data_IF_151837068825
#
_entry.id   IF_151837068825
#
_cell.length_a   1.000
_cell.length_b   1.000
_cell.length_c   1.000
_cell.angle_alpha   90.00
_cell.angle_beta   90.00
_cell.angle_gamma   90.00
#
_symmetry.space_group_name_H-M   'P 1'
#
loop_
_entity.id
_entity.type
_entity.pdbx_description
1 polymer ?
#
# COMPACT_ATOMS: atom_id res chain seq x y z
N UNK A 1 -5.05 17.55 -11.23
CA UNK A 1 -3.96 16.11 -11.61
C UNK A 1 -3.83 15.71 -13.49
N UNK A 2 -5.12 15.50 -13.78
CA UNK A 2 -4.69 14.80 -15.77
C UNK A 2 -3.91 15.67 -16.24
N UNK A 3 -4.17 17.13 -16.16
CA UNK A 3 -3.95 18.20 -16.78
C UNK A 3 -2.09 18.39 -16.36
N UNK A 4 -1.96 18.13 -15.56
CA UNK A 4 -0.45 18.23 -14.63
C UNK A 4 0.31 16.63 -15.75
N UNK A 5 -0.21 15.37 -15.60
CA UNK A 5 -0.25 14.10 -15.89
C UNK A 5 0.55 14.79 -17.88
N UNK A 6 -0.57 15.15 -18.37
CA UNK A 6 -0.37 15.33 -19.86
C UNK A 6 0.86 16.27 -19.83
N UNK A 7 1.19 17.12 -19.20
CA UNK A 7 2.19 18.12 -19.09
C UNK A 7 3.13 17.54 -18.75
N UNK A 8 3.52 17.12 -18.05
CA UNK A 8 4.31 16.31 -17.43
C UNK A 8 4.91 15.28 -18.95
N UNK A 9 4.26 14.71 -18.94
CA UNK A 9 4.07 14.09 -20.37
C UNK A 9 4.82 14.68 -21.32
N UNK A 10 4.40 15.57 -22.11
CA UNK A 10 4.90 16.26 -22.77
C UNK A 10 6.17 17.41 -22.28
N UNK A 11 6.74 17.84 -21.29
CA UNK A 11 7.25 18.37 -20.94
C UNK A 11 8.58 17.74 -20.89
N UNK A 12 8.50 16.20 -20.30
CA UNK A 12 9.67 15.02 -19.67
C UNK A 12 9.79 14.34 -21.29
N UNK A 13 8.74 14.20 -22.26
CA UNK A 13 9.32 13.72 -23.82
C UNK A 13 9.84 12.10 -23.71
N UNK A 14 11.24 12.31 -24.14
CA UNK A 14 12.15 11.32 -24.29
C UNK A 14 12.81 10.66 -23.32
N UNK A 15 12.81 11.20 -21.86
CA UNK A 15 13.11 11.12 -20.65
C UNK A 15 11.97 9.32 -20.34
N UNK A 16 12.92 8.20 -19.47
CA UNK A 16 12.33 7.46 -18.76
C UNK A 16 11.08 7.79 -18.07
N UNK A 17 9.74 7.10 -18.39
CA UNK A 17 9.04 6.94 -17.00
C UNK A 17 8.61 5.88 -16.76
N UNK A 18 8.84 4.85 -17.15
CA UNK A 18 9.12 3.59 -16.46
C UNK A 18 10.54 2.85 -16.63
N UNK A 19 10.74 1.87 -16.15
CA UNK A 19 12.41 0.59 -16.35
C UNK A 19 11.46 -0.14 -15.59
N UNK A 20 11.69 -1.66 -16.30
CA UNK A 20 11.65 -2.52 -16.03
C UNK A 20 11.97 -4.12 -16.91
N UNK A 21 12.63 -5.29 -16.15
CA UNK A 21 13.15 -5.99 -17.12
C UNK A 21 14.19 -5.32 -17.73
N UNK A 22 13.96 -5.21 -19.33
CA UNK A 22 15.12 -4.77 -20.06
C UNK A 22 14.37 -3.61 -21.20
N UNK A 23 12.73 -3.11 -20.27
CA UNK A 23 12.57 -2.61 -21.06
C UNK A 23 12.81 -0.91 -20.39
N UNK A 24 12.43 0.14 -21.37
CA UNK A 24 13.02 1.25 -20.83
C UNK A 24 11.33 2.35 -21.56
N UNK A 25 10.22 2.70 -21.18
CA UNK A 25 9.44 3.64 -21.49
C UNK A 25 9.90 4.76 -21.29
N UNK A 26 9.40 5.97 -22.28
CA UNK A 26 9.47 7.25 -22.32
C UNK A 26 8.22 7.98 -21.74
N UNK A 27 7.86 9.05 -21.18
CA UNK A 27 7.04 9.21 -20.99
C UNK A 27 6.14 10.07 -22.11
N UNK A 28 6.45 10.50 -23.25
CA UNK A 28 5.76 10.18 -24.77
C UNK A 28 5.20 8.86 -24.45
N UNK A 29 5.84 7.87 -24.65
CA UNK A 29 5.32 6.33 -24.75
C UNK A 29 4.31 6.10 -23.99
N UNK A 30 4.39 6.84 -22.52
CA UNK A 30 3.32 6.44 -21.37
C UNK A 30 1.96 7.19 -22.10
N UNK A 31 2.55 8.51 -22.91
CA UNK A 31 0.65 9.22 -22.94
C UNK A 31 0.20 8.38 -24.18
N UNK A 32 1.26 8.19 -25.32
CA UNK A 32 0.55 7.50 -26.57
C UNK A 32 -0.47 6.29 -25.81
N UNK A 33 0.26 5.25 -25.28
CA UNK A 33 -0.08 3.48 -24.94
C UNK A 33 -1.81 4.09 -23.94
N UNK A 34 -1.39 5.38 -22.93
CA UNK A 34 -2.69 5.95 -22.73
C UNK A 34 -3.56 6.26 -23.28
N UNK A 35 -3.21 6.90 -24.37
CA UNK A 35 -5.06 7.45 -25.41
C UNK A 35 -4.92 6.17 -26.41
N UNK A 36 -4.05 5.15 -26.62
CA UNK A 36 -4.12 3.65 -26.97
C UNK A 36 -5.39 2.85 -25.59
N UNK A 37 -5.29 3.01 -24.96
CA UNK A 37 -6.20 2.46 -23.77
C UNK A 37 -7.43 3.12 -24.08
N UNK A 38 -7.71 4.41 -23.66
CA UNK A 38 -8.95 5.35 -23.87
C UNK A 38 -9.42 4.88 -25.47
N UNK A 39 -8.82 4.72 -26.61
CA UNK A 39 -9.74 4.30 -27.68
C UNK A 39 -9.80 3.28 -27.53
N UNK A 40 -9.52 2.08 -26.83
CA UNK A 40 -10.00 0.59 -26.84
C UNK A 40 -11.22 0.48 -25.90
N UNK A 41 -11.53 1.64 -24.73
CA UNK A 41 -12.36 1.52 -23.88
C UNK A 41 -13.85 2.56 -24.71
N UNK A 42 -13.36 3.12 -25.56
CA UNK A 42 -14.35 3.51 -26.79
C UNK A 42 -15.39 2.42 -27.65
N UNK A 43 -13.93 1.90 -28.84
CA UNK A 43 -14.33 0.55 -29.27
C UNK A 43 -14.98 -0.55 -28.57
N UNK A 44 -14.91 -0.37 -27.30
CA UNK A 44 -15.57 -1.62 -26.69
C UNK A 44 -17.14 -1.32 -25.60
N UNK A 45 -17.19 0.17 -25.94
CA UNK A 45 -18.60 0.51 -25.66
C UNK A 45 -18.17 1.32 -23.87
N UNK A 46 -17.10 1.44 -23.70
CA UNK A 46 -16.77 1.34 -21.68
C UNK A 46 -16.90 2.99 -21.85
N UNK A 47 -17.86 3.17 -20.98
CA UNK A 47 -18.45 4.37 -20.61
C UNK A 47 -17.76 5.12 -19.48
N UNK A 48 -17.91 6.47 -18.96
CA UNK A 48 -17.39 7.20 -17.34
C UNK A 48 -18.26 6.78 -16.68
N UNK A 49 -18.88 5.90 -16.88
CA UNK A 49 -19.91 5.39 -15.71
C UNK A 49 -19.61 3.77 -15.31
N UNK A 50 -18.99 3.22 -16.56
CA UNK A 50 -18.78 2.22 -15.77
C UNK A 50 -17.56 1.63 -14.87
N UNK A 51 -17.66 0.70 -14.39
CA UNK A 51 -16.78 0.00 -13.25
C UNK A 51 -16.17 -0.78 -13.79
N UNK A 52 -14.56 -0.96 -13.81
CA UNK A 52 -13.83 -2.11 -14.55
C UNK A 52 -13.28 -2.72 -13.37
N UNK A 53 -13.36 -4.40 -13.39
CA UNK A 53 -12.47 -4.86 -12.18
C UNK A 53 -10.80 -5.30 -13.29
N UNK A 54 -9.61 -4.68 -12.09
CA UNK A 54 -8.69 -5.30 -12.60
C UNK A 54 -7.85 -6.41 -12.42
N UNK A 55 -7.91 -7.66 -13.20
CA UNK A 55 -7.32 -8.85 -12.84
C UNK A 55 -5.96 -8.71 -13.60
N UNK A 56 -5.43 -8.16 -12.74
CA UNK A 56 -4.00 -7.64 -13.43
C UNK A 56 -2.97 -7.93 -12.61
N UNK A 57 -2.10 -8.25 -12.35
CA UNK A 57 -0.09 -8.28 -11.66
C UNK A 57 -0.05 -6.91 -11.77
N UNK A 58 0.23 -6.13 -10.80
CA UNK A 58 1.60 -4.62 -11.40
C UNK A 58 2.46 -5.20 -11.99
N UNK A 59 2.24 -4.48 -13.85
CA UNK A 59 2.87 -4.63 -14.84
C UNK A 59 2.74 -3.09 -15.37
N UNK A 60 3.17 -2.79 -16.42
CA UNK A 60 3.47 -1.84 -17.11
C UNK A 60 2.08 -1.58 -17.83
N UNK A 61 1.32 -2.48 -17.98
CA UNK A 61 -0.38 -2.63 -18.96
C UNK A 61 -1.23 -2.26 -17.64
N UNK A 62 -0.96 -2.84 -16.23
CA UNK A 62 -1.33 -2.60 -14.87
C UNK A 62 -1.59 -1.07 -15.22
N UNK A 63 -0.46 -0.16 -15.31
CA UNK A 63 -0.33 1.27 -15.03
C UNK A 63 -0.96 1.91 -16.20
N UNK A 64 -0.64 1.57 -17.20
CA UNK A 64 -1.36 2.32 -18.11
C UNK A 64 -2.93 1.94 -18.25
N UNK A 65 -3.54 1.02 -18.41
CA UNK A 65 -5.33 1.36 -17.89
C UNK A 65 -5.24 2.30 -16.77
N UNK A 66 -4.51 2.03 -15.05
CA UNK A 66 -4.73 2.87 -14.30
C UNK A 66 -4.84 4.15 -14.46
N UNK A 67 -4.01 4.65 -15.59
CA UNK A 67 -3.56 6.11 -16.48
C UNK A 67 -4.55 6.30 -17.16
N UNK A 68 -5.17 5.64 -17.74
CA UNK A 68 -5.88 5.60 -18.38
C UNK A 68 -7.51 5.64 -18.08
N UNK A 69 -7.92 4.72 -17.01
CA UNK A 69 -9.09 5.32 -16.23
C UNK A 69 -8.85 6.38 -16.06
N UNK A 70 -8.24 7.22 -14.69
CA UNK A 70 -8.16 8.65 -14.52
C UNK A 70 -8.48 9.35 -15.36
N UNK A 71 -7.32 9.36 -16.60
CA UNK A 71 -7.28 10.11 -17.61
C UNK A 71 -8.79 10.20 -18.25
N UNK A 72 -9.90 9.27 -18.40
CA UNK A 72 -11.08 9.30 -19.70
C UNK A 72 -12.22 9.30 -18.24
N UNK A 73 -12.15 8.68 -16.52
CA UNK A 73 -12.76 9.30 -15.69
C UNK A 73 -13.69 7.82 -15.36
N UNK A 74 -13.14 6.68 -15.76
CA UNK A 74 -13.31 5.35 -15.59
C UNK A 74 -13.14 4.82 -14.24
N UNK A 75 -14.12 4.41 -13.00
CA UNK A 75 -13.63 3.89 -12.33
C UNK A 75 -12.92 2.36 -12.00
N UNK A 76 -11.70 2.32 -11.83
CA UNK A 76 -10.90 1.09 -11.90
C UNK A 76 -11.00 0.67 -10.21
N UNK A 77 -11.63 -0.87 -9.94
CA UNK A 77 -11.62 -1.27 -8.94
C UNK A 77 -10.34 -2.69 -9.02
N UNK A 78 -9.73 -1.88 -7.79
CA UNK A 78 -8.28 -3.28 -7.34
C UNK A 78 -8.62 -3.85 -6.15
N UNK A 79 -8.28 -5.22 -5.98
CA UNK A 79 -8.36 -6.43 -5.02
C UNK A 79 -7.35 -6.16 -4.58
N UNK A 80 -7.11 -6.48 -3.42
CA UNK A 80 -5.82 -6.97 -2.62
C UNK A 80 -5.15 -8.04 -2.65
N UNK A 81 -6.31 -8.85 -3.40
CA UNK A 81 -5.86 -10.51 -3.27
C UNK A 81 -6.53 -10.99 -4.58
N UNK A 82 -5.96 -11.52 -5.65
CA UNK A 82 -6.81 -12.13 -6.49
C UNK A 82 -6.61 -13.47 -6.26
N UNK A 83 -6.54 -14.57 -4.91
CA UNK A 83 -6.85 -16.06 -4.59
C UNK A 83 -7.84 -15.72 -4.10
N UNK A 84 -8.38 -14.99 -3.68
CA UNK A 84 -9.91 -14.72 -2.83
C UNK A 84 -11.03 -15.01 -3.65
N UNK A 85 -11.38 -15.60 -4.53
CA UNK A 85 -12.28 -16.04 -5.95
C UNK A 85 -13.67 -15.14 -4.75
N UNK A 86 -14.26 -15.61 -3.87
CA UNK A 86 -15.48 -15.20 -3.60
C UNK A 86 -16.05 -14.30 -2.67
N UNK A 87 -14.56 -14.06 -2.37
CA UNK A 87 -14.78 -11.85 -1.90
C UNK A 87 -14.61 -11.46 -3.30
N UNK A 88 -14.17 -11.41 -4.43
CA UNK A 88 -14.14 -11.21 -5.46
C UNK A 88 -15.70 -11.20 -6.13
N UNK A 89 -15.77 -12.02 -5.80
CA UNK A 89 -17.30 -12.10 -6.81
C UNK A 89 -18.35 -11.09 -5.79
N UNK A 90 -18.00 -11.20 -4.51
CA UNK A 90 -18.54 -10.43 -3.30
C UNK A 90 -18.68 -8.82 -3.86
N UNK A 91 -17.08 -8.64 -4.12
CA UNK A 91 -17.37 -7.24 -4.40
C UNK A 91 -17.43 -6.92 -6.08
N UNK A 92 -17.70 -7.85 -7.14
CA UNK A 92 -18.03 -7.26 -8.14
C UNK A 92 -19.97 -7.44 -8.28
N UNK A 93 -20.73 -7.84 -7.13
CA UNK A 93 -21.86 -7.97 -7.34
C UNK A 93 -22.32 -6.36 -6.42
N UNK A 94 -21.90 -6.58 -5.37
CA UNK A 94 -22.40 -5.32 -4.58
C UNK A 94 -21.72 -4.00 -5.37
N UNK A 95 -21.08 -3.88 -6.39
CA UNK A 95 -20.69 -2.93 -6.71
C UNK A 95 -20.98 -2.73 -8.44
N UNK A 96 -22.12 -3.55 -8.53
CA UNK A 96 -21.92 -3.80 -10.32
C UNK A 96 -21.19 -3.77 -11.48
N UNK A 97 -20.34 -4.62 -11.13
CA UNK A 97 -18.93 -4.50 -11.81
C UNK A 97 -19.29 -5.87 -12.85
N UNK A 98 -19.19 -5.70 -13.91
CA UNK A 98 -19.74 -6.59 -15.23
C UNK A 98 -18.50 -7.00 -15.80
N UNK A 99 -17.36 -6.28 -15.92
CA UNK A 99 -15.98 -5.70 -17.10
C UNK A 99 -15.40 -5.85 -16.15
N UNK A 100 -14.14 -6.88 -16.76
CA UNK A 100 -12.90 -7.27 -15.95
C UNK A 100 -11.54 -6.92 -16.86
N UNK A 101 -10.28 -6.54 -16.64
CA UNK A 101 -9.44 -6.55 -17.76
C UNK A 101 -8.56 -7.56 -16.59
N UNK A 102 -8.06 -8.23 -17.92
CA UNK A 102 -7.06 -9.85 -17.65
C UNK A 102 -5.59 -9.35 -18.46
N UNK A 103 -5.01 -10.08 -18.20
CA UNK A 103 -3.77 -11.42 -18.72
C UNK A 103 -4.27 -12.38 -19.56
N UNK A 104 -3.26 -12.53 -20.10
CA UNK A 104 -3.56 -14.15 -20.53
C UNK A 104 -2.96 -15.14 -19.04
N UNK A 105 -2.76 -15.03 -18.53
CA UNK A 105 -2.53 -15.78 -17.41
C UNK A 105 -3.86 -16.06 -16.55
N UNK A 106 -4.27 -14.49 -16.06
CA UNK A 106 -5.15 -14.28 -15.71
C UNK A 106 -6.84 -14.31 -16.19
N UNK A 107 -6.19 -14.51 -17.55
CA UNK A 107 -7.62 -14.84 -18.10
C UNK A 107 -8.81 -15.71 -18.07
N UNK A 108 -7.46 -17.23 -17.81
CA UNK A 108 -7.62 -18.49 -17.15
C UNK A 108 -8.78 -18.49 -16.11
N UNK A 109 -9.06 -17.38 -15.21
CA UNK A 109 -10.13 -17.31 -14.36
C UNK A 109 -11.25 -16.91 -14.36
N UNK A 110 -11.73 -16.80 -16.28
CA UNK A 110 -13.11 -16.49 -16.24
C UNK A 110 -13.91 -17.52 -16.04
N UNK A 111 -13.39 -18.80 -15.80
CA UNK A 111 -14.29 -20.08 -15.66
C UNK A 111 -15.02 -19.74 -14.26
N UNK A 112 -14.00 -18.88 -13.30
CA UNK A 112 -14.80 -18.77 -11.96
C UNK A 112 -15.59 -17.44 -11.85
N UNK A 113 -16.29 -16.80 -12.74
CA UNK A 113 -17.25 -15.93 -12.63
C UNK A 113 -18.15 -16.23 -13.29
N UNK A 114 -19.05 -15.72 -13.38
CA UNK A 114 -20.32 -15.38 -14.04
C UNK A 114 -20.45 -15.47 -15.36
N UNK A 115 -21.12 -15.78 -15.94
CA UNK A 115 -21.48 -15.52 -18.00
C UNK A 115 -21.53 -14.42 -18.44
N UNK A 116 -21.80 -13.30 -17.99
CA UNK A 116 -22.45 -11.65 -17.66
C UNK A 116 -21.08 -10.92 -17.68
N UNK A 117 -19.72 -11.62 -17.56
CA UNK A 117 -18.87 -10.84 -16.93
C UNK A 117 -18.29 -10.99 -19.02
N UNK A 118 -17.69 -9.69 -18.83
CA UNK A 118 -16.70 -8.93 -20.06
C UNK A 118 -15.09 -9.31 -19.52
N UNK A 119 -14.62 -9.93 -19.89
CA UNK A 119 -12.86 -10.50 -19.81
C UNK A 119 -12.29 -9.49 -21.27
N UNK A 120 -11.53 -8.49 -21.09
CA UNK A 120 -10.75 -8.16 -22.16
C UNK A 120 -9.20 -7.67 -21.92
N UNK A 121 -8.33 -8.42 -22.65
CA UNK A 121 -7.14 -8.47 -22.67
C UNK A 121 -6.60 -6.83 -22.04
N UNK A 122 -5.75 -6.77 -21.32
CA UNK A 122 -5.43 -5.31 -21.16
C UNK A 122 -4.33 -5.22 -21.88
N UNK A 123 -3.74 -5.83 -22.87
CA UNK A 123 -2.73 -5.86 -24.05
C UNK A 123 -3.59 -5.54 -25.15
N UNK A 124 -4.77 -5.46 -25.36
CA UNK A 124 -5.56 -5.10 -26.15
C UNK A 124 -5.32 -3.75 -27.33
N UNK A 125 -4.84 -2.98 -26.20
CA UNK A 125 -4.92 -1.58 -26.31
C UNK A 125 -3.77 -1.41 -27.58
N UNK A 126 -2.99 -1.77 -28.00
CA UNK A 126 -1.67 -2.09 -28.70
C UNK A 126 -2.27 -2.04 -30.17
N UNK A 127 -3.13 -2.57 -30.34
CA UNK A 127 -3.88 -2.69 -31.85
C UNK A 127 -4.92 -0.94 -32.28
N UNK A 128 -4.88 -0.41 -31.06
CA UNK A 128 -5.57 1.29 -31.42
C UNK A 128 -4.74 2.07 -31.47
N UNK A 129 -5.32 3.10 -32.19
CA UNK A 129 -4.44 4.38 -32.35
C UNK A 129 -4.32 5.25 -31.23
N UNK A 130 -3.07 5.86 -31.29
CA UNK A 130 -2.64 6.67 -30.01
C UNK A 130 -3.41 8.17 -30.38
N UNK A 131 -4.68 8.45 -31.10
CA UNK A 131 -5.18 9.50 -31.59
C UNK A 131 -5.24 10.17 -29.64
N UNK A 132 -5.59 11.40 -29.66
CA UNK A 132 -5.75 11.91 -28.44
C UNK A 132 -7.51 12.07 -28.12
N UNK A 133 -7.63 11.85 -26.57
CA UNK A 133 -9.24 12.03 -26.42
C UNK A 133 -9.36 13.12 -25.74
N UNK A 134 -11.04 13.65 -25.69
CA UNK A 134 -11.37 14.21 -24.21
C UNK A 134 -11.62 14.02 -22.98
N UNK A 135 -10.48 14.98 -22.28
CA UNK A 135 -10.17 14.77 -21.09
C UNK A 135 -11.17 14.79 -20.17
N UNK A 136 -11.74 13.77 -18.99
CA UNK A 136 -12.36 13.93 -17.95
C UNK A 136 -12.23 15.16 -17.55
N UNK A 137 -13.14 16.36 -17.43
CA UNK A 137 -12.90 17.52 -16.27
C UNK A 137 -13.34 17.33 -15.20
N UNK A 138 -13.97 16.73 -14.77
CA UNK A 138 -15.12 16.46 -13.06
C UNK A 138 -14.11 16.23 -12.61
N UNK A 139 -13.66 17.05 -11.56
CA UNK A 139 -12.70 16.42 -10.16
C UNK A 139 -12.98 15.57 -9.39
N UNK A 140 -14.65 15.62 -9.07
CA UNK A 140 -14.86 14.56 -8.22
C UNK A 140 -15.61 13.50 -8.83
N UNK A 141 -15.23 13.38 -9.67
CA UNK A 141 -15.11 11.47 -10.19
C UNK A 141 -14.40 10.75 -9.88
N UNK A 142 -15.23 9.95 -9.32
CA UNK A 142 -14.48 8.30 -8.80
C UNK A 142 -13.73 7.83 -10.23
N UNK A 143 -12.57 7.67 -9.65
CA UNK A 143 -11.71 6.90 -10.99
C UNK A 143 -11.02 5.49 -10.11
N UNK A 144 -10.73 5.42 -8.66
CA UNK A 144 -10.03 4.21 -8.12
C UNK A 144 -10.95 3.77 -6.91
N UNK A 145 -11.16 2.58 -7.04
CA UNK A 145 -11.92 1.90 -5.74
C UNK A 145 -10.73 0.66 -5.30
N UNK A 146 -10.92 1.19 -3.88
CA UNK A 146 -9.57 -0.16 -3.46
C UNK A 146 -10.31 -0.65 -2.09
N UNK A 147 -10.39 -1.54 -1.29
CA UNK A 147 -10.54 -1.96 -0.60
C UNK A 147 -10.21 -2.63 0.58
N UNK A 148 -10.59 -2.36 2.41
CA UNK A 148 -9.71 -2.74 3.51
C UNK A 148 -10.49 -4.19 3.76
N UNK A 149 -9.75 -4.89 4.76
CA UNK A 149 -10.71 -6.06 5.20
C UNK A 149 -11.59 -5.06 5.94
N UNK A 150 -12.85 -5.05 6.42
CA UNK A 150 -13.45 -4.53 7.21
C UNK A 150 -13.99 -5.76 8.82
N UNK A 151 -14.05 -4.65 9.42
CA UNK A 151 -14.12 -5.58 11.07
C UNK A 151 -15.09 -6.57 11.22
N UNK A 152 -15.97 -6.32 10.22
CA UNK A 152 -17.71 -6.90 9.87
C UNK A 152 -16.92 -8.43 8.86
N UNK A 153 -16.18 -8.59 8.49
CA UNK A 153 -15.37 -9.53 7.50
C UNK A 153 -16.22 -9.21 5.90
N UNK A 154 -16.71 -8.10 5.81
CA UNK A 154 -17.41 -7.72 4.36
C UNK A 154 -16.37 -6.39 4.10
N UNK A 155 -15.72 -6.79 2.44
CA UNK A 155 -14.78 -5.34 2.49
C UNK A 155 -15.60 -4.15 2.32
N UNK A 156 -14.76 -3.30 2.72
CA UNK A 156 -15.06 -1.80 2.76
C UNK A 156 -14.76 -1.23 1.59
N UNK A 157 -15.48 -0.66 0.60
CA UNK A 157 -14.92 0.37 -0.41
C UNK A 157 -14.33 1.80 0.10
N UNK A 158 -13.50 2.01 -0.58
CA UNK A 158 -12.64 3.10 -0.45
C UNK A 158 -12.32 3.50 -1.92
N UNK A 159 -13.32 4.89 -1.80
CA UNK A 159 -13.42 5.45 -3.22
C UNK A 159 -12.74 6.73 -3.24
N UNK A 160 -11.79 6.99 -4.22
CA UNK A 160 -11.39 7.66 -5.00
C UNK A 160 -11.51 8.66 -6.04
N UNK A 161 -11.68 9.65 -5.51
CA UNK A 161 -11.54 10.91 -6.65
C UNK A 161 -10.71 11.40 -7.39
N UNK A 162 -10.80 11.46 -8.67
CA UNK A 162 -9.65 12.66 -9.09
C UNK A 162 -9.25 13.73 -8.25
N UNK A 163 -9.90 14.19 -7.83
CA UNK A 163 -9.77 15.96 -6.81
C UNK A 163 -8.79 14.89 -5.24
N UNK A 164 -9.95 13.82 -4.73
CA UNK A 164 -9.20 12.77 -3.79
C UNK A 164 -7.69 12.67 -3.74
N UNK A 165 -7.21 12.10 -4.94
CA UNK A 165 -6.10 11.47 -5.26
C UNK A 165 -4.87 12.41 -5.71
N UNK A 166 -5.90 13.91 -6.29
CA UNK A 166 -4.14 14.78 -6.91
C UNK A 166 -4.21 15.34 -4.82
N UNK A 167 -5.16 15.22 -3.93
CA UNK A 167 -4.50 16.26 -2.66
C UNK A 167 -3.38 15.17 -2.33
N UNK A 168 -4.22 13.04 -1.84
CA UNK A 168 -3.39 12.63 -1.62
C UNK A 168 -2.10 12.88 -2.29
N UNK A 169 -1.54 12.84 -3.38
CA UNK A 169 -0.33 12.78 -4.18
C UNK A 169 0.82 14.28 -3.66
N UNK A 170 -0.33 15.18 -3.46
CA UNK A 170 0.74 16.63 -3.23
C UNK A 170 1.10 16.31 -1.40
N UNK A 171 0.16 15.61 -0.73
CA UNK A 171 0.94 15.78 0.62
C UNK A 171 1.54 14.74 0.40
N UNK A 172 2.10 13.66 -0.13
CA UNK A 172 2.93 12.75 -0.21
C UNK A 172 4.15 13.25 -0.94
N UNK A 173 3.75 14.46 -1.89
CA UNK A 173 5.41 14.91 -2.36
C UNK A 173 5.43 15.84 -1.19
N UNK A 174 4.86 16.23 -0.54
CA UNK A 174 5.57 17.15 0.52
C UNK A 174 6.41 16.78 1.51
N UNK A 175 6.12 15.52 1.66
CA UNK A 175 6.75 14.51 2.61
C UNK A 175 7.50 13.76 2.29
N UNK A 176 7.54 13.60 1.57
CA UNK A 176 8.53 12.61 0.80
C UNK A 176 9.67 12.93 -0.12
N UNK A 177 10.88 13.11 0.19
CA UNK A 177 12.04 13.96 -0.19
C UNK A 177 12.70 12.99 -1.38
N UNK A 178 11.91 13.32 -2.04
CA UNK A 178 11.98 12.80 -3.99
C UNK A 178 12.46 14.15 -4.48
N UNK A 179 13.34 14.34 -5.35
CA UNK A 179 13.88 15.32 -6.38
C UNK A 179 13.97 15.10 -7.87
N UNK A 180 14.59 16.27 -8.38
CA UNK A 180 14.88 16.08 -9.93
C UNK A 180 15.81 14.92 -10.16
N UNK A 181 16.17 13.90 -10.71
CA UNK A 181 17.36 13.45 -10.91
C UNK A 181 17.31 11.99 -10.26
N UNK A 182 16.55 11.81 -9.19
CA UNK A 182 16.46 10.62 -8.74
C UNK A 182 15.48 9.77 -9.26
N UNK A 183 16.28 8.53 -9.39
CA UNK A 183 15.05 7.13 -9.93
C UNK A 183 14.41 6.28 -8.96
N UNK A 184 13.48 6.12 -9.22
CA UNK A 184 12.33 5.55 -8.19
C UNK A 184 12.20 4.24 -8.13
N UNK A 185 12.67 3.37 -7.35
CA UNK A 185 11.54 2.35 -7.18
C UNK A 185 10.24 2.31 -6.47
N UNK A 186 9.39 2.12 -6.84
CA UNK A 186 8.02 2.19 -6.37
C UNK A 186 7.17 0.84 -5.98
N UNK A 187 7.25 0.62 -5.02
CA UNK A 187 6.30 -0.55 -4.39
C UNK A 187 5.08 -1.02 -4.21
N UNK A 188 4.23 -0.13 -4.36
CA UNK A 188 2.73 0.62 -4.13
C UNK A 188 1.98 1.38 -5.70
N UNK A 189 1.29 1.00 -5.68
CA UNK A 189 0.50 2.04 -7.18
C UNK A 189 0.42 3.34 -7.29
N UNK A 190 0.22 3.99 -5.50
CA UNK A 190 -0.28 5.22 -5.40
C UNK A 190 1.62 5.86 -5.28
N UNK A 191 2.49 5.02 -4.94
CA UNK A 191 4.00 5.23 -4.93
C UNK A 191 4.49 6.11 -7.05
N UNK A 192 3.66 4.91 -7.22
CA UNK A 192 3.73 5.11 -8.96
C UNK A 192 3.20 6.36 -9.29
N UNK A 193 2.10 6.21 -9.19
CA UNK A 193 1.48 7.73 -9.67
C UNK A 193 2.27 8.76 -9.32
N UNK A 194 2.52 9.30 -7.61
CA UNK A 194 3.50 9.78 -7.12
C UNK A 194 4.86 10.04 -8.31
N UNK A 195 5.52 8.83 -8.16
CA UNK A 195 6.87 9.46 -9.26
C UNK A 195 7.00 9.25 -10.36
N UNK A 196 5.83 8.87 -11.10
CA UNK A 196 5.23 9.59 -12.87
C UNK A 196 4.88 10.73 -12.54
N UNK A 197 3.81 11.51 -12.21
CA UNK A 197 3.46 12.84 -11.96
C UNK A 197 4.33 13.85 -11.31
N UNK A 198 5.31 13.26 -11.16
CA UNK A 198 6.75 14.44 -10.49
C UNK A 198 7.24 14.44 -11.53
N UNK A 199 7.35 13.67 -12.70
CA UNK A 199 8.18 13.70 -14.25
C UNK A 199 9.43 12.83 -13.29
N UNK A 200 9.56 11.90 -12.50
CA UNK A 200 10.80 11.10 -12.15
C UNK A 200 10.79 9.58 -12.82
N UNK A 201 11.85 8.97 -13.15
CA UNK A 201 12.04 7.55 -13.24
C UNK A 201 11.47 6.93 -12.59
N UNK A 202 10.48 6.31 -12.51
CA UNK A 202 9.54 4.93 -12.04
C UNK A 202 9.87 3.35 -12.33
N UNK A 203 11.20 2.56 -11.57
CA UNK A 203 11.16 1.52 -11.72
C UNK A 203 10.26 0.29 -11.10
N UNK A 204 9.28 -0.49 -11.63
CA UNK A 204 8.38 -1.41 -11.31
C UNK A 204 9.31 -2.72 -11.46
N UNK A 205 8.97 -3.70 -10.50
CA UNK A 205 9.78 -4.89 -10.24
C UNK A 205 8.68 -5.84 -9.21
N UNK A 206 8.61 -6.94 -9.38
CA UNK A 206 8.11 -8.17 -8.51
C UNK A 206 8.90 -8.13 -7.32
N UNK A 207 10.45 -8.35 -7.56
CA UNK A 207 11.50 -8.05 -6.64
C UNK A 207 12.45 -7.12 -6.28
N UNK A 208 12.57 -6.92 -5.15
CA UNK A 208 13.87 -5.79 -5.11
C UNK A 208 14.95 -6.52 -5.22
N UNK A 209 16.11 -7.12 -6.32
CA UNK A 209 17.41 -7.09 -6.42
C UNK A 209 18.24 -6.32 -6.59
N UNK A 210 19.54 -6.58 -6.40
CA UNK A 210 20.85 -5.51 -6.54
C UNK A 210 20.72 -5.64 -7.76
N UNK A 211 21.34 -6.08 -8.55
CA UNK A 211 21.46 -6.30 -10.04
C UNK A 211 20.04 -5.31 -10.94
N UNK A 212 18.92 -4.92 -10.46
CA UNK A 212 18.33 -4.92 -11.19
C UNK A 212 18.00 -3.18 -10.92
N UNK A 213 17.94 -2.91 -9.48
CA UNK A 213 18.47 -1.58 -8.97
C UNK A 213 19.40 -0.74 -9.37
N UNK A 214 21.10 -1.47 -9.61
CA UNK A 214 21.95 -0.95 -9.90
C UNK A 214 22.03 -0.52 -11.71
N UNK A 215 21.44 -1.70 -12.52
CA UNK A 215 20.99 -1.30 -13.80
C UNK A 215 20.42 -0.20 -14.46
N UNK A 216 18.88 0.05 -13.47
CA UNK A 216 18.44 1.62 -13.37
C UNK A 216 19.28 2.71 -12.78
N UNK A 217 19.89 2.69 -12.18
CA UNK A 217 20.59 3.24 -11.37
C UNK A 217 19.84 3.69 -10.33
N UNK A 218 18.81 3.02 -9.81
CA UNK A 218 18.03 3.53 -8.67
C UNK A 218 18.63 3.93 -7.25
N UNK A 219 18.44 4.96 -7.13
CA UNK A 219 18.49 5.90 -5.83
C UNK A 219 17.54 6.12 -4.42
N UNK A 220 16.21 5.70 -5.00
CA UNK A 220 15.23 6.22 -3.65
C UNK A 220 14.33 4.66 -4.10
N UNK A 221 13.96 4.70 -2.84
CA UNK A 221 12.46 3.26 -2.72
C UNK A 221 12.11 3.26 -1.67
N UNK A 222 10.93 3.83 -2.66
CA UNK A 222 9.70 3.85 -2.07
C UNK A 222 8.15 2.07 -1.87
N UNK A 223 8.74 1.58 -0.66
CA UNK A 223 7.88 0.69 -0.75
C UNK A 223 7.36 -0.27 0.81
N UNK A 224 6.67 -0.87 0.50
CA UNK A 224 6.09 -1.50 1.81
C UNK A 224 6.89 -2.45 2.86
N UNK A 225 7.14 -2.34 3.62
CA UNK A 225 8.06 -3.32 4.68
C UNK A 225 8.49 -4.19 4.33
N UNK A 226 7.04 -5.39 4.51
CA UNK A 226 6.94 -6.55 3.42
C UNK A 226 7.76 -6.74 2.73
N UNK A 227 7.90 -6.12 1.50
CA UNK A 227 8.96 -6.29 0.43
C UNK A 227 10.36 -5.84 1.08
N UNK A 228 10.55 -4.89 1.80
CA UNK A 228 12.23 -4.50 2.09
C UNK A 228 12.73 -5.55 3.10
N UNK A 229 11.97 -6.44 3.94
CA UNK A 229 12.42 -7.53 4.64
C UNK A 229 12.64 -8.33 4.14
N UNK A 230 12.16 -8.45 2.53
CA UNK A 230 12.40 -10.22 1.80
C UNK A 230 13.58 -9.67 0.42
N UNK A 231 14.03 -8.83 1.39
CA UNK A 231 15.50 -8.32 0.28
C UNK A 231 16.54 -8.75 0.72
N UNK A 232 17.70 -9.70 0.08
CA UNK A 232 18.97 -10.27 0.27
C UNK A 232 20.29 -9.43 0.08
N UNK A 233 20.99 -9.66 0.75
CA UNK A 233 22.19 -8.18 0.07
C UNK A 233 22.17 -6.81 0.94
N UNK A 234 23.04 -5.75 0.54
CA UNK A 234 23.53 -4.78 0.64
C UNK A 234 23.24 -3.63 -0.17
N UNK A 235 22.61 -2.41 0.12
CA UNK A 235 22.57 -1.64 -1.32
C UNK A 235 23.06 -0.24 -0.86
N UNK A 236 24.08 0.03 -0.56
CA UNK A 236 24.97 1.03 -0.04
C UNK A 236 24.62 2.16 -1.38
N UNK A 237 24.20 1.85 -2.40
CA UNK A 237 24.21 2.95 -3.47
C UNK A 237 22.19 3.72 -3.12
N UNK A 238 21.40 2.87 -2.13
CA UNK A 238 20.55 3.75 -2.33
C UNK A 238 20.69 4.69 -0.87
N UNK A 239 20.11 5.72 -1.67
CA UNK A 239 20.06 7.40 -0.65
C UNK A 239 18.69 7.40 0.31
N UNK A 240 17.58 7.03 -0.27
CA UNK A 240 16.63 7.29 0.21
C UNK A 240 16.01 6.17 0.40
N UNK A 241 15.08 5.71 1.53
CA UNK A 241 13.77 4.52 1.91
C UNK A 241 12.98 5.11 2.21
N UNK A 242 11.78 4.87 2.16
CA UNK A 242 10.90 5.28 2.26
C UNK A 242 9.71 4.19 2.74
N UNK A 243 9.31 3.68 3.89
CA UNK A 243 8.54 2.64 4.14
C UNK A 243 7.70 2.37 4.83
N UNK A 244 6.40 1.90 4.65
CA UNK A 244 5.43 1.60 5.72
C UNK A 244 4.10 0.49 5.29
N UNK A 245 2.93 0.61 5.90
CA UNK A 245 2.28 -0.51 5.68
C UNK A 245 1.98 -1.57 7.25
N UNK A 246 3.10 -1.34 7.97
CA UNK A 246 2.93 -2.48 8.92
C UNK A 246 3.60 -1.70 10.03
N UNK A 247 3.54 -2.17 11.59
CA UNK A 247 4.29 -2.03 12.82
C UNK A 247 6.02 -2.34 12.17
N UNK A 248 7.06 -1.22 12.63
CA UNK A 248 8.00 -1.68 12.67
C UNK A 248 8.98 -2.11 14.12
N UNK A 249 9.16 -3.26 14.00
CA UNK A 249 9.86 -3.98 15.28
C UNK A 249 11.64 -3.84 15.18
N UNK A 250 12.10 -3.32 16.24
CA UNK A 250 13.37 -3.25 16.51
C UNK A 250 14.50 -4.23 15.79
N UNK A 251 14.17 -5.58 15.91
CA UNK A 251 14.78 -6.56 14.82
C UNK A 251 14.71 -6.41 13.25
N UNK A 252 13.68 -5.92 13.04
CA UNK A 252 13.33 -5.34 11.52
C UNK A 252 13.84 -3.92 10.99
N UNK A 253 14.09 -3.13 12.09
CA UNK A 253 15.19 -1.86 11.82
C UNK A 253 16.42 -2.37 11.70
N UNK A 254 16.84 -3.60 12.43
CA UNK A 254 18.47 -3.89 12.51
C UNK A 254 18.68 -4.27 10.58
N UNK A 255 17.68 -5.29 10.43
CA UNK A 255 17.48 -6.05 9.02
C UNK A 255 17.34 -4.34 8.05
N UNK A 256 16.92 -3.73 8.21
CA UNK A 256 16.73 -2.55 7.41
C UNK A 256 18.33 -1.66 7.07
N UNK A 257 18.90 -1.32 8.42
CA UNK A 257 20.37 -0.90 8.42
C UNK A 257 21.18 -1.71 8.13
N UNK A 258 21.22 -3.02 8.02
CA UNK A 258 21.80 -3.70 7.42
C UNK A 258 22.30 -3.80 6.15
N UNK A 259 20.63 -3.75 5.17
CA UNK A 259 20.36 -3.81 4.13
C UNK A 259 20.79 -2.40 3.36
N UNK A 260 20.32 -1.57 3.69
CA UNK A 260 20.87 -0.04 3.39
C UNK A 260 21.40 0.92 4.49
N UNK A 261 22.62 0.65 4.25
CA UNK A 261 23.27 1.03 5.14
C UNK A 261 23.89 2.94 5.26
N UNK A 262 23.41 3.03 3.85
CA UNK A 262 23.97 4.88 3.33
C UNK A 262 22.46 5.37 3.53
N UNK A 263 21.45 4.75 3.78
CA UNK A 263 20.19 4.98 3.43
C UNK A 263 19.28 6.15 4.27
N UNK A 264 19.37 7.65 4.02
CA UNK A 264 18.39 8.23 5.13
C UNK A 264 16.58 7.02 4.99
N UNK A 265 16.64 6.90 6.07
CA UNK A 265 15.35 5.64 6.42
C UNK A 265 14.12 6.30 6.86
N UNK A 266 13.21 6.87 6.12
CA UNK A 266 11.95 6.90 7.01
C UNK A 266 10.56 6.33 7.26
N UNK A 267 10.28 5.96 8.48
CA UNK A 267 9.21 5.31 8.43
C UNK A 267 7.78 5.91 8.13
N UNK A 268 6.84 5.09 7.52
CA UNK A 268 5.20 6.16 7.46
C UNK A 268 4.49 5.45 7.83
N UNK A 269 3.68 6.59 8.67
CA UNK A 269 2.43 5.77 9.11
C UNK A 269 1.57 6.31 8.12
N UNK A 270 -0.06 5.26 7.99
CA UNK A 270 -0.96 5.55 7.22
C UNK A 270 -1.76 4.61 7.47
N UNK A 271 -3.15 4.64 6.78
CA UNK A 271 -4.10 3.61 6.44
C UNK A 271 -4.66 4.23 4.70
N UNK A 272 -5.47 3.04 4.52
CA UNK A 272 -6.26 2.82 3.19
C UNK A 272 -7.22 4.66 2.95
N UNK A 273 -7.57 4.65 4.39
CA UNK A 273 -8.28 6.12 4.05
C UNK A 273 -8.01 7.51 4.54
N UNK A 274 -6.51 7.31 5.17
CA UNK A 274 -5.93 8.48 5.18
C UNK A 274 -3.97 7.56 5.26
N UNK A 275 -3.70 8.30 3.90
CA UNK A 275 -2.27 7.29 3.33
C UNK A 275 -1.21 7.57 3.87
N UNK A 276 -1.12 8.73 4.39
CA UNK A 276 -0.50 9.23 5.61
C UNK A 276 -0.46 10.63 6.45
N UNK A 277 0.17 9.58 8.03
CA UNK A 277 -0.57 10.30 8.66
C UNK A 277 0.18 10.90 9.63
N UNK A 278 1.74 10.13 9.60
CA UNK A 278 3.05 10.64 10.97
C UNK A 278 4.03 10.01 10.10
N UNK A 279 5.01 10.61 10.18
CA UNK A 279 6.31 10.38 9.55
C UNK A 279 7.92 10.28 10.91
N UNK A 280 8.79 9.54 10.81
CA UNK A 280 9.66 9.29 11.37
C UNK A 280 11.07 9.21 10.57
N UNK A 281 12.24 9.83 10.72
CA UNK A 281 13.27 9.09 10.47
C UNK A 281 13.53 7.54 11.66
N UNK A 282 14.43 6.71 10.67
CA UNK A 282 14.37 5.64 12.03
C UNK A 282 14.95 5.90 12.72
N UNK A 283 15.91 6.75 13.02
CA UNK A 283 17.25 7.09 14.03
C UNK A 283 16.12 7.18 15.19
N UNK A 284 15.51 8.72 14.99
CA UNK A 284 14.59 8.71 15.83
C UNK A 284 13.24 7.53 16.44
N UNK A 285 12.97 7.04 15.71
CA UNK A 285 12.11 6.34 15.55
C UNK A 285 12.72 5.11 16.94
N UNK A 286 13.53 4.88 16.42
CA UNK A 286 14.31 3.72 17.37
C UNK A 286 14.83 4.30 18.92
N UNK A 287 15.42 5.35 18.86
CA UNK A 287 15.88 6.63 20.37
C UNK A 287 14.79 6.91 20.98
N UNK A 288 13.53 7.09 20.92
CA UNK A 288 12.68 7.54 21.16
C UNK A 288 11.50 6.37 20.99
N UNK A 289 11.63 5.53 21.77
CA UNK A 289 10.64 4.42 22.38
C UNK A 289 9.21 4.37 20.89
N UNK A 290 10.04 4.29 19.38
CA UNK A 290 8.80 4.28 18.26
C UNK A 290 8.40 5.65 18.21
N UNK A 291 8.94 6.95 19.08
CA UNK A 291 7.80 7.31 18.34
C UNK A 291 7.72 8.18 16.71
N UNK A 292 6.34 8.73 16.42
CA UNK A 292 6.56 9.55 14.87
C UNK A 292 6.55 10.49 15.05
N UNK A 293 7.81 11.43 15.10
CA UNK A 293 8.20 12.41 15.32
C UNK A 293 7.17 13.89 14.38
N UNK A 294 7.13 13.21 12.95
CA UNK A 294 6.24 14.65 12.00
C UNK A 294 5.11 13.85 12.28
N UNK A 295 4.02 15.02 12.23
CA UNK A 295 3.06 15.48 12.35
C UNK A 295 2.67 15.75 10.67
N UNK A 296 1.86 15.35 9.59
CA UNK A 296 1.65 15.75 8.34
C UNK A 296 0.67 17.15 8.29
N UNK A 297 1.39 17.82 7.30
CA UNK A 297 0.94 19.23 7.34
C UNK A 297 -0.60 18.76 6.73
N UNK A 298 -2.10 19.19 7.06
CA UNK A 298 -3.05 19.31 6.81
C UNK A 298 -3.73 17.90 7.18
N UNK A 299 -3.20 17.58 8.38
CA UNK A 299 -3.94 15.83 8.74
C UNK A 299 -4.07 16.62 10.54
N UNK A 300 -4.74 16.78 11.24
CA UNK A 300 -4.95 16.87 12.26
C UNK A 300 -5.04 15.69 13.27
N UNK A 301 -4.11 14.84 14.01
CA UNK A 301 -4.06 13.31 14.88
C UNK A 301 -4.42 13.84 16.47
N UNK A 302 -5.97 13.04 16.78
CA UNK A 302 -5.89 12.86 18.05
C UNK A 302 -6.32 11.85 18.63
N UNK A 303 -5.98 11.63 19.67
CA UNK A 303 -6.39 10.54 20.65
C UNK A 303 -7.68 10.65 21.34
N UNK A 304 -8.52 9.17 20.98
CA UNK A 304 -9.79 9.64 21.51
C UNK A 304 -10.25 7.97 21.95
N UNK A 305 -11.21 7.88 23.05
CA UNK A 305 -11.49 6.76 24.11
C UNK A 305 -10.34 6.84 24.90
N UNK A 306 -9.60 7.37 25.29
CA UNK A 306 -8.58 7.25 26.12
C UNK A 306 -9.04 6.42 27.60
N UNK A 307 -8.08 5.37 27.85
CA UNK A 307 -8.11 4.61 29.46
C UNK A 307 -6.86 5.18 29.92
N UNK A 308 -7.02 4.94 31.61
CA UNK A 308 -6.45 5.60 32.38
C UNK A 308 -5.13 5.97 32.25
N UNK A 309 -4.26 5.69 31.11
CA UNK A 309 -2.74 5.64 30.91
C UNK A 309 -2.71 6.72 29.90
N UNK A 310 -3.99 7.28 29.23
CA UNK A 310 -3.84 8.26 28.09
C UNK A 310 -4.19 7.60 26.76
N UNK A 311 -4.24 5.98 26.81
CA UNK A 311 -3.57 5.25 25.34
C UNK A 311 -5.20 5.36 24.98
N UNK A 312 -5.33 5.62 23.56
CA UNK A 312 -6.58 5.72 23.26
C UNK A 312 -6.42 5.14 21.30
N UNK A 313 -7.32 5.34 20.65
CA UNK A 313 -7.82 5.08 19.16
C UNK A 313 -7.03 6.16 18.75
N UNK A 314 -6.38 6.18 17.66
CA UNK A 314 -5.77 7.12 16.76
C UNK A 314 -6.95 7.75 15.74
N UNK A 315 -7.52 8.97 16.09
CA UNK A 315 -8.25 9.59 14.52
C UNK A 315 -7.45 10.93 14.10
N UNK A 316 -7.74 10.47 12.85
CA UNK A 316 -7.30 11.78 11.65
C UNK A 316 -7.99 12.17 11.07
N UNK A 317 -7.99 13.77 11.25
CA UNK A 317 -8.60 14.65 10.27
C UNK A 317 -8.26 15.54 9.64
N UNK A 318 -9.14 15.67 8.24
CA UNK A 318 -8.63 16.91 7.44
C UNK A 318 -8.63 16.54 5.85
N UNK A 319 -8.43 17.08 5.11
CA UNK A 319 -9.02 17.03 3.53
C UNK A 319 -8.62 16.00 2.80
N UNK A 320 -7.62 15.78 3.43
CA UNK A 320 -6.97 14.01 2.80
C UNK A 320 -7.69 12.87 2.98
N UNK A 321 -8.51 12.65 3.92
CA UNK A 321 -9.17 12.08 4.67
C UNK A 321 -10.66 11.26 3.73
N UNK A 322 -10.21 10.19 3.58
CA UNK A 322 -11.40 10.02 2.27
C UNK A 322 -12.65 8.89 3.43
N UNK A 323 -13.40 9.96 3.61
CA UNK A 323 -14.43 9.38 4.57
C UNK A 323 -15.72 10.14 4.36
N UNK A 324 -16.55 10.65 4.50
CA UNK A 324 -17.42 11.85 3.93
C UNK A 324 -17.64 13.18 4.91
N UNK A 325 -17.05 12.55 6.12
CA UNK A 325 -16.97 13.82 7.14
C UNK A 325 -15.53 14.22 7.31
N UNK A 326 -15.06 13.71 6.49
CA UNK A 326 -12.98 14.13 6.69
C UNK A 326 -12.70 13.65 7.85
N UNK A 327 -13.27 12.34 8.40
CA UNK A 327 -12.76 12.07 9.92
C UNK A 327 -12.50 10.56 9.89
N UNK A 328 -11.44 9.95 10.25
CA UNK A 328 -11.26 8.51 10.19
C UNK A 328 -10.76 8.03 11.60
N UNK A 329 -11.05 7.11 12.37
CA UNK A 329 -11.13 6.80 13.63
C UNK A 329 -10.39 5.25 13.49
N UNK A 330 -9.11 5.28 13.51
CA UNK A 330 -8.51 3.52 13.02
C UNK A 330 -9.10 2.56 14.45
N UNK A 331 -8.50 1.66 13.93
CA UNK A 331 -8.39 0.37 15.60
C UNK A 331 -6.80 0.43 16.14
N UNK A 332 -5.70 1.24 15.28
CA UNK A 332 -4.62 1.50 16.05
C UNK A 332 -4.58 2.34 17.09
N UNK A 333 -3.71 1.87 18.59
CA UNK A 333 -3.96 2.66 19.89
C UNK A 333 -2.85 3.14 19.94
N UNK A 334 -2.72 4.31 20.30
CA UNK A 334 -1.95 4.88 20.66
C UNK A 334 -1.70 5.98 21.63
N UNK A 335 -0.76 6.85 22.31
CA UNK A 335 -1.08 8.22 23.00
C UNK A 335 0.48 9.36 22.64
N UNK A 336 0.37 10.57 22.67
CA UNK A 336 1.53 11.48 21.87
C UNK A 336 2.14 11.72 23.64
N UNK A 337 3.97 12.14 23.08
CA UNK A 337 4.47 12.84 24.08
C UNK A 337 5.23 13.90 23.65
N UNK A 338 6.26 14.23 24.00
CA UNK A 338 7.18 15.07 23.30
C UNK A 338 7.79 14.82 22.15
N UNK A 339 7.99 13.35 22.03
CA UNK A 339 8.69 12.98 21.10
C UNK A 339 7.70 12.54 19.79
N UNK A 340 6.55 12.73 19.95
CA UNK A 340 5.62 12.30 19.18
C UNK A 340 4.32 11.36 19.07
N UNK A 341 4.22 10.65 17.89
CA UNK A 341 3.08 9.55 18.39
C UNK A 341 3.74 8.43 18.44
N UNK A 342 3.49 8.18 19.50
CA UNK A 342 3.44 6.06 20.13
C UNK A 342 2.56 5.53 19.42
N UNK A 343 2.47 4.30 18.52
CA UNK A 343 1.72 3.48 17.86
C UNK A 343 1.76 2.37 19.24
N UNK A 344 1.05 1.68 19.62
CA UNK A 344 1.01 0.86 20.93
C UNK A 344 0.52 -0.50 20.74
N UNK A 345 -0.54 -0.66 20.02
CA UNK A 345 -1.01 -1.93 19.76
C UNK A 345 -2.52 -1.31 18.85
N UNK A 346 -3.30 -2.46 19.01
CA UNK A 346 -5.00 -2.38 18.30
C UNK A 346 -5.79 -2.50 18.93
N UNK A 347 -7.08 -1.69 19.43
CA UNK A 347 -7.75 -1.91 20.08
C UNK A 347 -8.51 -3.39 20.24
N UNK A 348 -8.49 -4.04 19.13
CA UNK A 348 -9.07 -5.59 19.24
C UNK A 348 -8.56 -6.36 20.48
N UNK A 349 -7.15 -6.32 19.86
CA UNK A 349 -6.01 -7.11 20.57
C UNK A 349 -5.50 -6.68 21.43
N UNK A 350 -5.64 -5.57 21.81
CA UNK A 350 -4.73 -4.95 23.37
C UNK A 350 -6.37 -5.03 24.54
N UNK A 351 -5.94 -4.94 25.71
CA UNK A 351 -6.50 -4.52 26.78
C UNK A 351 -5.98 -3.30 27.75
N UNK A 352 -6.41 -3.29 28.42
CA UNK A 352 -5.86 -2.18 29.73
C UNK A 352 -4.51 -3.04 30.47
N UNK A 353 -3.27 -2.06 30.17
CA UNK A 353 -1.85 -2.99 30.44
C UNK A 353 -1.48 -3.98 30.09
N UNK A 354 -2.05 -4.60 29.16
CA UNK A 354 -1.53 -5.34 27.42
C UNK A 354 -1.65 -4.37 26.61
N UNK A 355 -0.67 -3.93 25.77
CA UNK A 355 -0.63 -3.21 24.24
C UNK A 355 -0.29 -4.32 23.48
N UNK A 356 -1.05 -5.05 22.58
CA UNK A 356 0.19 -6.39 21.78
C UNK A 356 1.25 -5.70 20.88
N UNK A 357 1.72 -4.59 20.41
CA UNK A 357 2.80 -4.19 19.40
C UNK A 357 3.87 -4.23 20.79
N UNK A 358 3.44 -3.88 22.05
CA UNK A 358 4.55 -3.13 22.89
C UNK A 358 5.18 -4.69 23.43
N UNK A 359 4.21 -5.47 23.33
CA UNK A 359 4.20 -7.08 23.98
C UNK A 359 5.11 -7.57 23.08
N UNK A 360 4.93 -8.06 21.66
CA UNK A 360 5.32 -8.29 20.19
C UNK A 360 6.89 -7.85 20.35
N UNK A 361 7.38 -7.00 20.46
CA UNK A 361 8.64 -6.02 20.56
C UNK A 361 9.85 -6.91 21.80
N UNK A 362 8.94 -6.91 22.36
CA UNK A 362 9.36 -7.47 24.29
C UNK A 362 9.56 -8.78 23.66
N UNK A 363 8.86 -9.44 23.38
CA UNK A 363 8.71 -11.14 23.26
C UNK A 363 9.67 -11.17 21.79
N UNK A 364 9.95 -10.70 20.99
CA UNK A 364 10.66 -10.81 19.90
C UNK A 364 12.47 -10.62 20.12
N UNK A 365 12.23 -9.69 20.81
CA UNK A 365 13.67 -9.27 21.38
C UNK A 365 14.57 -10.04 22.57
N UNK A 366 13.77 -10.77 23.32
CA UNK A 366 13.64 -11.70 24.02
C UNK A 366 14.06 -12.97 23.43
N UNK A 367 13.68 -13.33 22.82
CA UNK A 367 13.61 -14.62 21.71
C UNK A 367 14.20 -14.20 20.04
N UNK A 368 15.57 -13.89 20.20
CA UNK A 368 16.37 -13.72 18.95
C UNK A 368 16.05 -15.14 17.78
N UNK A 369 15.77 -15.99 18.19
CA UNK A 369 15.37 -17.27 17.40
C UNK A 369 14.30 -17.74 17.20
N UNK A 370 13.22 -16.82 17.30
CA UNK A 370 12.05 -16.24 17.24
C UNK A 370 11.83 -15.59 15.20
N UNK A 371 11.40 -16.29 14.35
CA UNK A 371 11.41 -15.27 12.92
C UNK A 371 10.23 -14.43 13.28
N UNK A 372 9.21 -14.68 13.60
CA UNK A 372 7.85 -13.82 13.49
C UNK A 372 7.11 -14.05 14.48
N UNK A 373 6.50 -13.85 15.45
CA UNK A 373 5.50 -13.22 15.83
C UNK A 373 4.49 -12.29 16.64
N UNK A 374 3.44 -12.81 16.87
CA UNK A 374 2.28 -11.74 17.24
C UNK A 374 1.29 -12.14 18.48
N UNK A 375 1.31 -11.09 19.83
CA UNK A 375 0.79 -11.15 20.66
C UNK A 375 -0.88 -10.58 20.26
N UNK A 376 -1.82 -11.22 21.14
CA UNK A 376 -2.90 -10.73 21.40
C UNK A 376 -3.90 -11.17 22.87
N UNK A 377 -4.81 -10.31 22.85
CA UNK A 377 -5.25 -10.96 23.87
C UNK A 377 -6.75 -10.88 23.46
N UNK A 378 -7.37 -12.71 24.09
CA UNK A 378 -8.70 -13.09 24.00
C UNK A 378 -8.83 -13.77 25.04
N UNK A 379 -10.53 -13.51 25.40
CA UNK A 379 -11.05 -14.44 26.49
C UNK A 379 -10.47 -13.78 28.01
N UNK A 380 -9.59 -12.69 28.10
CA UNK A 380 -9.09 -12.52 29.00
C UNK A 380 -7.38 -13.31 28.92
N UNK A 381 -6.86 -13.63 28.42
CA UNK A 381 -6.40 -14.76 27.70
C UNK A 381 -4.92 -14.14 27.11
N UNK A 382 -4.09 -14.46 27.44
CA UNK A 382 -2.69 -13.61 26.10
C UNK A 382 -2.05 -14.83 25.98
N UNK A 383 -1.38 -14.32 24.32
CA UNK A 383 -1.34 -15.33 23.44
C UNK A 383 -0.42 -15.41 22.97
N UNK A 384 0.96 -15.67 22.39
CA UNK A 384 1.93 -15.24 22.03
C UNK A 384 1.69 -16.31 20.44
N UNK A 385 1.67 -15.91 19.20
CA UNK A 385 2.13 -17.02 18.07
C UNK A 385 3.02 -16.59 17.03
N UNK A 386 3.88 -17.88 17.13
CA UNK A 386 5.35 -17.60 16.42
C UNK A 386 5.89 -18.47 15.72
N UNK A 387 6.55 -18.51 14.90
CA UNK A 387 7.53 -19.21 13.83
C UNK A 387 8.68 -19.15 14.20
N UNK A 388 9.43 -20.57 14.79
CA UNK A 388 11.01 -20.17 15.20
C UNK A 388 10.97 -20.90 16.58
N UNK A 389 11.92 -20.60 17.14
CA UNK A 389 12.03 -21.30 18.79
C UNK A 389 12.21 -20.60 19.52
N UNK A 390 11.76 -20.94 20.80
CA UNK A 390 11.43 -19.43 22.14
C UNK A 390 13.14 -19.95 22.97
N UNK A 391 13.48 -18.85 23.69
CA UNK A 391 14.83 -19.14 24.38
C UNK A 391 13.95 -19.47 25.70
N UNK A 392 12.66 -18.83 26.13
CA UNK A 392 12.36 -18.94 27.23
C UNK A 392 10.94 -19.29 27.53
N UNK A 393 10.43 -20.07 28.33
CA UNK A 393 9.05 -20.15 28.76
C UNK A 393 8.52 -18.67 29.33
N UNK A 394 7.08 -18.76 29.59
CA UNK A 394 6.10 -17.50 29.92
C UNK A 394 5.07 -18.15 30.55
N UNK A 395 4.97 -17.93 32.10
CA UNK A 395 4.31 -18.45 32.72
C UNK A 395 2.27 -17.28 32.43
N UNK A 396 2.68 -16.02 32.09
CA UNK A 396 1.22 -15.34 31.64
C UNK A 396 1.09 -15.17 30.70
N UNK A 397 1.66 -15.96 29.57
CA UNK A 397 1.32 -16.32 28.06
C UNK A 397 1.05 -17.61 27.43
N UNK A 398 0.44 -17.89 26.84
CA UNK A 398 0.06 -18.85 26.08
C UNK A 398 0.92 -19.24 24.55
N UNK A 399 1.81 -19.39 24.65
CA UNK A 399 2.64 -19.86 23.65
C UNK A 399 2.31 -20.70 22.32
N UNK A 400 2.29 -20.28 21.33
CA UNK A 400 1.45 -21.18 20.36
C UNK A 400 2.77 -21.65 19.06
N UNK A 401 3.20 -22.46 18.76
CA UNK A 401 4.28 -22.20 18.07
C UNK A 401 3.78 -22.88 16.41
N UNK A 402 3.82 -21.96 15.45
CA UNK A 402 3.68 -22.32 13.94
C UNK A 402 4.69 -22.85 13.28
N UNK A 403 4.40 -23.62 12.33
CA UNK A 403 5.47 -23.82 11.12
C UNK A 403 5.63 -23.18 10.45
N UNK A 404 4.47 -22.10 9.87
CA UNK A 404 4.19 -20.76 9.24
C UNK A 404 3.17 -20.29 9.53
N UNK A 405 3.03 -18.83 10.44
CA UNK A 405 2.14 -18.41 10.54
C UNK A 405 0.78 -18.15 9.44
N UNK A 406 0.04 -18.11 9.63
CA UNK A 406 -1.20 -17.50 8.81
C UNK A 406 -1.57 -16.35 8.65
N UNK A 407 -0.83 -15.56 7.67
CA UNK A 407 -0.97 -13.81 7.08
C UNK A 407 -1.73 -13.38 6.53
N UNK A 408 -2.33 -12.12 6.93
CA UNK A 408 -3.08 -11.28 5.80
C UNK A 408 -2.47 -11.65 4.74
N UNK A 409 -3.45 -11.70 3.50
CA UNK A 409 -2.92 -11.82 2.30
C UNK A 409 -2.59 -10.48 1.39
N UNK A 410 -3.09 -9.34 2.25
CA UNK A 410 -2.95 -7.96 1.49
C UNK A 410 -1.70 -7.38 1.76
N UNK A 411 -1.05 -7.57 3.40
CA UNK A 411 0.21 -6.75 3.72
C UNK A 411 0.93 -8.23 3.97
N UNK A 412 0.81 -9.29 4.22
CA UNK A 412 2.08 -10.74 4.71
C UNK A 412 2.60 -10.17 5.80
N UNK A 413 2.49 -8.88 6.74
CA UNK A 413 3.03 -8.23 7.96
C UNK A 413 2.08 -8.23 8.97
N UNK A 414 0.65 -8.44 8.54
CA UNK A 414 -0.21 -8.57 9.91
C UNK A 414 -0.38 -9.63 9.88
N UNK A 415 -0.68 -11.13 11.00
CA UNK A 415 -1.57 -11.93 11.41
C UNK A 415 -2.72 -12.18 11.13
N UNK A 416 -3.54 -13.19 10.50
CA UNK A 416 -5.08 -13.65 9.98
C UNK A 416 -5.65 -14.34 11.24
N UNK A 417 -6.09 -13.50 11.92
CA UNK A 417 -6.20 -14.24 13.69
C UNK A 417 -7.58 -14.63 13.38
N UNK A 418 -8.56 -14.77 12.26
CA UNK A 418 -9.55 -15.61 12.17
C UNK A 418 -9.05 -17.49 11.89
N UNK A 419 -8.02 -17.20 11.08
CA UNK A 419 -7.64 -18.78 10.77
C UNK A 419 -6.65 -19.04 12.06
N UNK A 420 -6.33 -18.04 13.06
CA UNK A 420 -5.58 -18.34 14.15
C UNK A 420 -6.57 -19.21 15.65
N UNK A 421 -7.50 -18.25 15.45
CA UNK A 421 -8.92 -18.85 16.23
C UNK A 421 -9.17 -20.14 16.05
N UNK A 422 -9.08 -20.38 14.33
CA UNK A 422 -9.84 -21.85 13.95
C UNK A 422 -9.43 -22.74 15.09
N UNK A 423 -7.90 -22.54 15.32
CA UNK A 423 -6.75 -23.47 15.90
C UNK A 423 -7.05 -23.24 17.65
N UNK A 424 -7.14 -22.13 18.07
CA UNK A 424 -7.35 -21.60 19.88
C UNK A 424 -8.47 -22.44 20.17
N UNK A 425 -9.57 -22.39 19.36
CA UNK A 425 -10.86 -22.89 20.01
C UNK A 425 -10.93 -24.11 19.57
#
# INVERSE_FOLDING_TARGET
>A
MINKFIKTCRDKGDKIAFAFGKNNISFSRLLDDVFKMVNLFKAKGIKKESKILLLVLPSYEFYVLLFACIYYGVNVVVMDSYKDFERIKMVMSDNCVNLAFCNRLTSLLKFKFASDVEFINVSDYYKYSSDPQAVNSDPEKIVLTTFTSGTTGKPKPIERSIKSLEKQIEVISKNIAISEGDVVYAGLPIYVLLVVYSGLTCVISKRITEGELRRYGVNAVLAPISKLLSVRGSFPFIKKLFFGGAMLYEKDAECLRAAFPLAEVNYIYGASECVLMAKSTLEHYLTHERALKYRIEGVELTIVDQDENGIGRIKAEGDVVLTDDCCFIGNDIGYFDEYGLHIVGRSRYSTSGFYNYIEDNRLLKENPRVKKGFSFSHNGKKYFCYEGKLSQNYSDIICIRFKKLPMDPKHKTKLDYGKVMERID
#
